data_IF_728694255291
#
_entry.id   IF_728694255291
#
_cell.length_a   1.000
_cell.length_b   1.000
_cell.length_c   1.000
_cell.angle_alpha   90.00
_cell.angle_beta   90.00
_cell.angle_gamma   90.00
#
_symmetry.space_group_name_H-M   'P 1'
#
loop_
_entity.id
_entity.type
_entity.pdbx_description
1 polymer ?
#
# COMPACT_ATOMS: atom_id res chain seq x y z
N UNK A 1 -8.00 -8.84 22.26
CA UNK A 1 -8.09 -8.16 21.43
C UNK A 1 -9.59 -8.20 21.69
N UNK A 2 -9.89 -6.59 21.61
CA UNK A 2 -11.58 -6.04 21.64
C UNK A 2 -12.34 -6.55 20.49
N UNK A 3 -13.72 -6.56 20.68
CA UNK A 3 -14.60 -6.98 19.17
C UNK A 3 -14.79 -6.00 18.21
N UNK A 4 -14.67 -4.44 18.38
CA UNK A 4 -14.26 -3.41 18.21
C UNK A 4 -13.07 -3.51 16.85
N UNK A 5 -12.13 -3.61 17.90
CA UNK A 5 -10.42 -3.40 17.41
C UNK A 5 -10.69 -4.69 15.81
N UNK A 6 -11.04 -5.89 16.16
CA UNK A 6 -11.20 -6.74 15.10
C UNK A 6 -12.17 -6.55 13.91
N UNK A 7 -13.50 -5.99 14.28
CA UNK A 7 -13.97 -4.97 12.98
C UNK A 7 -13.77 -4.30 12.54
N UNK A 8 -12.85 -3.12 13.17
CA UNK A 8 -12.49 -2.32 12.56
C UNK A 8 -11.55 -2.61 11.44
N UNK A 9 -10.44 -3.92 11.78
CA UNK A 9 -9.54 -3.87 11.03
C UNK A 9 -10.16 -4.82 9.86
N UNK A 10 -10.77 -5.63 9.93
CA UNK A 10 -12.26 -6.44 8.96
C UNK A 10 -12.56 -5.42 8.16
N UNK A 11 -12.89 -4.17 8.57
CA UNK A 11 -13.23 -3.06 7.39
C UNK A 11 -12.21 -2.12 6.92
N UNK A 12 -11.06 -2.18 7.72
CA UNK A 12 -9.94 -1.53 6.93
C UNK A 12 -9.38 -2.53 5.58
N UNK A 13 -9.40 -3.89 5.94
CA UNK A 13 -9.14 -4.63 5.02
C UNK A 13 -9.61 -4.81 4.01
N UNK A 14 -11.46 -4.74 4.05
CA UNK A 14 -12.27 -4.58 3.57
C UNK A 14 -12.44 -3.73 2.47
N UNK A 15 -11.90 -2.48 3.11
CA UNK A 15 -12.58 -1.22 2.26
C UNK A 15 -11.23 -1.01 0.95
N UNK A 16 -9.95 -1.45 1.94
CA UNK A 16 -8.89 -1.19 0.94
C UNK A 16 -8.64 -2.30 0.06
N UNK A 17 -9.38 -3.62 0.01
CA UNK A 17 -9.60 -4.75 -1.07
C UNK A 17 -10.80 -3.64 -2.13
N UNK A 18 -11.91 -3.80 -1.48
CA UNK A 18 -12.72 -2.34 -2.26
C UNK A 18 -12.31 -1.81 -3.52
N UNK A 19 -11.51 -0.92 -2.89
CA UNK A 19 -10.88 0.24 -3.22
C UNK A 19 -9.55 -0.32 -4.56
N UNK A 20 -8.54 -1.34 -4.21
CA UNK A 20 -7.92 -1.92 -5.22
C UNK A 20 -8.73 -2.45 -6.42
N UNK A 21 -9.50 -3.08 -6.31
CA UNK A 21 -10.65 -3.85 -6.60
C UNK A 21 -11.46 -3.22 -7.71
N UNK A 22 -11.23 -1.51 -7.31
CA UNK A 22 -12.35 -0.80 -7.91
C UNK A 22 -13.90 -0.87 -7.78
N UNK A 23 -13.81 -1.45 -6.85
CA UNK A 23 -15.16 -1.47 -6.03
C UNK A 23 -16.18 -1.01 -5.38
N UNK A 24 -14.93 -0.02 -4.87
CA UNK A 24 -15.29 1.13 -3.94
C UNK A 24 -14.68 2.26 -4.87
N UNK A 25 -15.45 3.79 -4.87
CA UNK A 25 -14.40 4.78 -4.99
C UNK A 25 -14.46 5.57 -3.65
N UNK A 26 -13.43 7.00 -4.25
CA UNK A 26 -13.08 8.06 -3.15
C UNK A 26 -14.05 8.84 -3.59
N UNK A 27 -14.90 8.93 -2.07
CA UNK A 27 -15.92 10.27 -1.95
C UNK A 27 -17.32 8.86 -2.40
N UNK A 28 -16.94 7.68 -2.21
CA UNK A 28 -18.27 6.56 -2.38
C UNK A 28 -18.90 6.34 -1.32
N UNK A 29 -20.22 6.13 -1.08
CA UNK A 29 -21.01 6.08 -0.22
C UNK A 29 -20.58 4.48 0.25
N UNK A 30 -20.44 4.47 1.47
CA UNK A 30 -20.15 2.95 2.21
C UNK A 30 -21.59 2.68 2.72
N UNK A 31 -21.83 1.47 3.06
CA UNK A 31 -22.89 0.62 3.99
C UNK A 31 -22.74 1.19 5.27
N UNK A 32 -24.13 1.89 5.53
CA UNK A 32 -24.68 2.55 6.83
C UNK A 32 -24.25 1.68 7.85
N UNK A 33 -24.37 1.44 9.28
CA UNK A 33 -23.87 1.02 10.51
C UNK A 33 -24.98 0.09 10.89
N UNK A 34 -26.27 0.57 10.38
CA UNK A 34 -27.44 -0.66 9.87
C UNK A 34 -27.30 -1.90 9.07
N UNK A 35 -27.26 -1.47 7.67
CA UNK A 35 -26.87 -2.39 6.73
C UNK A 35 -25.63 -3.22 6.93
N UNK A 36 -24.45 -2.84 7.52
CA UNK A 36 -23.19 -3.12 8.06
C UNK A 36 -23.61 -4.09 9.88
N UNK A 37 -24.17 -3.66 10.38
CA UNK A 37 -24.52 -4.35 11.59
C UNK A 37 -25.25 -5.29 11.58
N UNK A 38 -25.94 -5.79 10.57
CA UNK A 38 -26.98 -6.80 9.95
C UNK A 38 -25.73 -7.75 9.02
N UNK A 39 -25.23 -7.37 8.46
CA UNK A 39 -24.11 -8.22 7.58
C UNK A 39 -23.18 -9.02 8.41
N UNK A 40 -22.84 -8.40 9.34
CA UNK A 40 -21.83 -8.89 10.12
C UNK A 40 -22.27 -9.49 11.56
N UNK A 41 -23.41 -9.90 11.63
CA UNK A 41 -24.20 -10.11 12.61
C UNK A 41 -23.90 -9.59 14.12
N UNK A 42 -23.34 -8.22 13.94
CA UNK A 42 -22.65 -7.43 14.66
C UNK A 42 -23.25 -6.39 15.14
N UNK A 43 -23.01 -5.83 16.81
CA UNK A 43 -23.71 -4.88 17.30
C UNK A 43 -23.72 -3.13 16.94
N UNK A 44 -24.57 -2.82 16.62
CA UNK A 44 -24.34 -1.68 15.91
C UNK A 44 -23.66 -0.34 16.20
N UNK A 45 -23.32 -0.61 17.94
CA UNK A 45 -22.38 0.52 18.34
C UNK A 45 -20.99 0.23 18.38
N UNK A 46 -20.47 -1.26 17.79
CA UNK A 46 -19.42 -1.61 17.61
C UNK A 46 -18.96 -1.14 16.38
N UNK A 47 -20.28 -1.62 15.71
CA UNK A 47 -19.60 -1.14 14.01
C UNK A 47 -19.51 0.24 13.54
N UNK A 48 -20.19 1.38 14.42
CA UNK A 48 -20.13 2.95 14.66
C UNK A 48 -19.14 3.07 15.44
N UNK A 49 -18.59 2.30 16.49
CA UNK A 49 -16.95 2.54 16.82
C UNK A 49 -16.06 2.35 16.00
N UNK A 50 -15.88 0.89 15.21
CA UNK A 50 -15.10 0.75 14.14
C UNK A 50 -15.25 1.43 12.65
N UNK A 51 -15.93 2.71 12.57
CA UNK A 51 -16.21 3.47 11.92
C UNK A 51 -15.94 5.11 11.99
N UNK A 52 -15.88 5.38 13.54
CA UNK A 52 -15.35 6.07 14.30
C UNK A 52 -13.64 6.02 14.37
N UNK A 53 -13.06 5.03 14.75
CA UNK A 53 -11.96 4.31 14.51
C UNK A 53 -10.97 4.65 13.19
N UNK A 54 -12.03 4.12 12.17
CA UNK A 54 -11.47 4.63 10.74
C UNK A 54 -11.50 6.00 9.86
N UNK A 55 -12.40 6.54 10.92
CA UNK A 55 -12.78 7.89 10.47
C UNK A 55 -11.33 8.81 11.55
N UNK A 56 -10.83 8.67 12.29
CA UNK A 56 -9.65 9.08 12.95
C UNK A 56 -8.41 8.97 12.11
N UNK A 57 -8.27 7.67 11.53
CA UNK A 57 -7.19 7.36 10.48
C UNK A 57 -7.54 7.97 9.10
N UNK A 58 -8.46 8.81 8.77
CA UNK A 58 -8.84 9.51 7.96
C UNK A 58 -9.09 8.67 6.51
N UNK A 59 -10.24 6.92 6.97
CA UNK A 59 -10.24 6.18 5.98
C UNK A 59 -11.25 6.45 5.80
N UNK A 60 -12.19 7.15 6.44
CA UNK A 60 -13.78 7.18 6.19
C UNK A 60 -14.34 8.53 6.59
N UNK A 61 -15.25 9.15 6.01
CA UNK A 61 -15.80 10.21 6.50
C UNK A 61 -17.31 10.32 6.76
N UNK A 62 -17.71 10.44 8.50
CA UNK A 62 -18.70 10.09 8.65
C UNK A 62 -19.41 11.89 8.75
N UNK A 63 -20.61 11.59 7.61
CA UNK A 63 -21.47 13.03 7.64
C UNK A 63 -22.60 13.00 8.16
N UNK A 64 -22.92 13.56 9.53
CA UNK A 64 -24.14 13.70 10.12
C UNK A 64 -25.53 13.82 9.21
N UNK A 65 -26.22 12.72 9.63
CA UNK A 65 -27.64 12.47 8.34
C UNK A 65 -27.60 12.29 7.13
N UNK A 66 -26.34 12.04 6.52
CA UNK A 66 -25.89 11.96 4.98
C UNK A 66 -25.46 10.39 5.01
N UNK A 67 -24.39 9.66 6.15
CA UNK A 67 -24.08 7.91 6.39
C UNK A 67 -22.40 8.43 6.49
N UNK A 68 -22.23 7.44 6.07
CA UNK A 68 -20.33 7.04 5.83
C UNK A 68 -20.12 7.03 4.44
N UNK A 69 -19.21 7.90 3.72
CA UNK A 69 -18.22 8.01 2.53
C UNK A 69 -16.95 7.53 3.07
N UNK A 70 -16.11 6.97 1.89
CA UNK A 70 -14.85 6.90 1.74
C UNK A 70 -13.91 7.86 1.38
N UNK A 71 -12.71 8.07 2.43
CA UNK A 71 -11.98 9.69 2.37
C UNK A 71 -11.78 10.04 0.86
N UNK A 72 -11.58 11.76 0.56
CA UNK A 72 -10.96 11.88 -0.96
C UNK A 72 -9.91 11.21 -0.82
N UNK A 73 -9.28 10.94 -2.36
CA UNK A 73 -8.01 10.19 -2.89
C UNK A 73 -6.70 11.73 -2.19
N UNK A 74 -5.89 11.18 -1.49
CA UNK A 74 -4.83 11.93 -1.26
C UNK A 74 -4.93 12.49 0.57
N UNK A 75 -6.07 11.82 1.14
CA UNK A 75 -7.25 12.23 2.36
C UNK A 75 -6.53 10.86 3.46
N UNK A 76 -6.09 9.86 3.00
CA UNK A 76 -5.05 9.25 4.23
C UNK A 76 -4.58 10.60 5.18
N UNK A 77 -4.82 10.18 6.05
CA UNK A 77 -3.51 11.09 7.36
C UNK A 77 -2.59 10.72 6.54
N UNK A 78 -1.74 11.56 5.48
CA UNK A 78 -0.30 11.60 5.10
C UNK A 78 -0.73 12.94 6.55
N UNK A 79 -0.26 12.97 7.47
CA UNK A 79 0.54 13.58 8.50
C UNK A 79 0.39 15.41 8.00
N UNK A 80 -0.45 15.83 8.00
CA UNK A 80 -0.43 17.27 8.16
C UNK A 80 0.58 17.92 8.00
N UNK A 81 1.09 19.37 7.67
CA UNK A 81 2.26 19.80 7.64
C UNK A 81 2.41 19.96 9.30
N UNK A 82 1.50 19.72 10.03
CA UNK A 82 1.53 19.98 11.79
C UNK A 82 2.12 18.56 11.72
N UNK A 83 1.20 17.18 11.69
CA UNK A 83 1.86 15.83 11.54
C UNK A 83 2.97 15.32 11.03
N UNK A 84 3.51 15.64 10.43
CA UNK A 84 4.95 15.39 9.61
C UNK A 84 6.00 16.28 10.32
N UNK A 85 5.72 17.40 10.55
CA UNK A 85 6.41 18.37 11.49
C UNK A 85 6.75 17.18 12.94
N UNK A 86 5.49 17.01 13.76
CA UNK A 86 5.37 16.20 14.87
C UNK A 86 6.29 14.96 14.68
N UNK A 87 6.39 14.32 13.69
CA UNK A 87 6.57 13.33 13.53
C UNK A 87 8.22 13.40 13.24
N UNK A 88 9.03 14.33 12.51
CA UNK A 88 10.17 14.77 12.37
C UNK A 88 10.47 15.16 13.65
N UNK A 89 9.66 15.67 14.67
CA UNK A 89 10.14 15.91 16.10
C UNK A 89 10.35 15.27 16.81
N UNK A 90 9.26 13.57 16.47
CA UNK A 90 9.65 12.27 17.02
C UNK A 90 10.79 11.70 16.72
N UNK A 91 11.34 11.94 15.87
CA UNK A 91 12.45 11.00 15.06
C UNK A 91 13.35 12.00 15.81
N UNK A 92 13.89 13.32 15.86
CA UNK A 92 14.61 13.90 15.88
C UNK A 92 14.68 13.78 17.70
N UNK A 93 13.64 13.55 18.63
CA UNK A 93 13.73 13.50 19.90
C UNK A 93 14.57 12.00 19.95
N UNK A 94 14.17 11.03 19.13
CA UNK A 94 14.30 9.34 18.97
C UNK A 94 16.09 9.55 18.72
N UNK A 95 16.51 10.21 18.11
CA UNK A 95 17.88 10.46 17.74
C UNK A 95 18.71 10.70 18.50
N UNK A 96 18.30 11.79 19.60
CA UNK A 96 19.18 12.86 20.32
C UNK A 96 19.04 11.52 21.61
N UNK A 97 18.55 11.23 21.84
CA UNK A 97 18.15 10.17 23.17
C UNK A 97 19.48 8.79 22.75
N UNK A 98 19.38 8.48 21.44
CA UNK A 98 20.00 7.63 20.98
C UNK A 98 21.75 8.17 20.37
N UNK A 99 22.36 9.56 21.45
CA UNK A 99 23.01 10.01 20.95
C UNK A 99 23.35 10.69 19.83
N UNK A 100 22.22 10.88 18.99
CA UNK A 100 22.76 11.23 17.39
C UNK A 100 22.22 12.79 17.39
N UNK A 101 23.07 13.48 17.36
CA UNK A 101 23.05 15.06 17.12
C UNK A 101 22.66 15.30 15.56
N UNK A 102 21.59 16.50 15.78
CA UNK A 102 20.90 17.13 14.58
C UNK A 102 21.83 17.18 13.13
N UNK A 103 22.81 17.03 13.08
CA UNK A 103 23.82 16.92 11.88
C UNK A 103 24.09 15.73 11.58
N UNK A 104 24.51 14.59 12.54
CA UNK A 104 24.87 13.34 12.37
C UNK A 104 23.42 12.80 12.16
N UNK A 105 22.64 13.06 12.25
CA UNK A 105 21.16 12.44 11.90
C UNK A 105 20.80 13.28 10.64
N UNK A 106 21.02 14.77 10.47
CA UNK A 106 20.94 14.59 9.00
C UNK A 106 21.98 14.10 7.73
N UNK A 107 23.00 14.02 8.27
CA UNK A 107 24.00 13.10 7.33
C UNK A 107 23.76 12.16 7.46
N UNK A 108 23.81 11.09 8.69
CA UNK A 108 23.11 9.66 8.32
C UNK A 108 22.17 8.95 7.74
N UNK A 109 20.91 10.36 7.92
CA UNK A 109 19.53 10.36 6.54
C UNK A 109 20.40 10.69 5.56
N UNK A 110 21.12 11.75 5.09
CA UNK A 110 21.43 11.14 3.73
C UNK A 110 22.17 10.45 2.93
N UNK A 111 23.18 10.02 4.02
CA UNK A 111 24.11 9.10 3.67
C UNK A 111 23.01 8.02 3.33
N UNK A 112 22.16 7.53 4.33
CA UNK A 112 20.98 6.29 3.86
C UNK A 112 20.30 6.59 2.25
N UNK A 113 20.02 8.10 1.91
CA UNK A 113 19.28 8.12 0.91
C UNK A 113 20.35 8.27 -0.80
N UNK A 114 21.49 8.55 -0.06
CA UNK A 114 22.57 8.79 -0.96
C UNK A 114 23.43 7.77 -1.40
N UNK A 115 23.63 6.50 -0.45
CA UNK A 115 24.69 5.47 -0.60
C UNK A 115 23.96 4.61 -0.94
N UNK A 116 22.42 3.96 -0.14
CA UNK A 116 21.69 3.07 -0.28
C UNK A 116 20.67 2.72 -2.06
N UNK A 117 21.44 2.51 -2.82
CA UNK A 117 20.22 1.89 -3.76
C UNK A 117 20.06 0.44 -3.61
N UNK A 118 18.63 0.54 -3.34
CA UNK A 118 18.28 -0.09 -2.85
C UNK A 118 17.78 -1.39 -3.96
N UNK A 119 17.52 -2.51 -3.84
CA UNK A 119 17.42 -3.15 -5.32
C UNK A 119 16.67 -3.90 -4.92
N UNK A 120 15.27 -3.87 -6.04
CA UNK A 120 13.91 -4.41 -5.82
C UNK A 120 14.28 -5.43 -7.22
N UNK A 121 13.41 -6.61 -6.61
CA UNK A 121 13.54 -7.64 -7.95
C UNK A 121 11.81 -7.91 -7.89
N UNK A 122 11.18 -7.54 -9.36
CA UNK A 122 10.42 -7.86 -9.40
C UNK A 122 9.75 -9.17 -10.48
N UNK A 123 8.99 -9.48 -9.30
CA UNK A 123 8.55 -11.35 -10.28
C UNK A 123 7.31 -11.04 -10.94
N UNK A 124 7.26 -11.66 -11.49
CA UNK A 124 5.81 -11.53 -13.00
C UNK A 124 6.25 -12.47 -14.02
N UNK A 125 5.18 -12.55 -14.54
CA UNK A 125 4.93 -13.92 -15.36
C UNK A 125 4.18 -12.70 -17.05
N UNK A 126 3.51 -11.80 -16.75
CA UNK A 126 3.29 -10.81 -17.71
C UNK A 126 4.73 -9.66 -18.52
N UNK A 127 5.22 -9.77 -19.69
CA UNK A 127 6.07 -8.98 -20.70
C UNK A 127 5.93 -7.74 -20.60
N UNK A 128 4.47 -7.00 -20.60
CA UNK A 128 4.45 -6.18 -19.96
C UNK A 128 4.54 -5.07 -18.88
N UNK A 129 4.27 -5.96 -17.62
CA UNK A 129 4.72 -5.85 -16.61
C UNK A 129 6.17 -6.17 -15.87
N UNK A 130 6.66 -6.67 -16.39
CA UNK A 130 8.31 -6.95 -16.62
C UNK A 130 9.18 -5.99 -17.08
N UNK A 131 8.69 -5.29 -17.93
CA UNK A 131 9.14 -3.95 -18.53
C UNK A 131 8.25 -3.20 -17.62
N UNK A 132 7.05 -2.24 -17.65
CA UNK A 132 6.68 -1.21 -16.95
C UNK A 132 7.07 -1.00 -15.36
N UNK A 133 6.87 -2.00 -14.58
CA UNK A 133 6.77 -2.20 -13.51
C UNK A 133 8.57 -2.02 -12.68
N UNK A 134 9.31 -2.24 -13.11
CA UNK A 134 10.94 -1.93 -12.96
C UNK A 134 11.22 -0.26 -13.80
N UNK A 135 10.48 0.18 -14.47
CA UNK A 135 10.52 1.49 -14.63
C UNK A 135 10.11 2.63 -14.19
N UNK A 136 8.55 2.42 -13.69
CA UNK A 136 8.21 2.70 -12.87
C UNK A 136 8.61 2.94 -11.09
N UNK A 137 9.23 1.76 -10.87
CA UNK A 137 9.94 1.66 -9.37
C UNK A 137 11.52 2.69 -9.72
N UNK A 138 11.92 2.79 -10.91
CA UNK A 138 13.28 3.22 -11.19
C UNK A 138 13.22 5.01 -11.33
N UNK A 139 11.50 5.04 -11.76
CA UNK A 139 11.93 6.58 -12.33
C UNK A 139 10.72 7.36 -11.02
N UNK A 140 10.12 6.57 -10.62
CA UNK A 140 9.40 7.41 -9.48
C UNK A 140 10.09 7.02 -7.81
N UNK A 141 10.63 6.52 -7.24
CA UNK A 141 11.33 6.22 -6.65
C UNK A 141 12.89 5.59 -5.75
N UNK A 142 13.48 5.83 -7.70
CA UNK A 142 14.62 5.63 -7.50
C UNK A 142 15.47 4.47 -7.81
N UNK A 143 14.49 3.56 -7.26
CA UNK A 143 15.43 2.01 -6.80
C UNK A 143 15.93 1.33 -8.31
N UNK A 144 17.29 0.88 -8.03
CA UNK A 144 17.75 0.00 -9.20
C UNK A 144 16.81 -1.64 -8.80
N UNK A 145 16.45 -1.82 -10.47
CA UNK A 145 15.40 -3.13 -10.26
C UNK A 145 16.00 -4.34 -11.18
N UNK A 146 15.20 -5.57 -11.16
CA UNK A 146 15.57 -6.29 -11.60
C UNK A 146 14.81 -7.06 -11.97
N UNK A 147 14.13 -7.86 -13.47
CA UNK A 147 12.82 -8.50 -13.57
C UNK A 147 13.40 -9.68 -13.91
N UNK A 148 12.78 -10.63 -12.86
CA UNK A 148 12.45 -12.15 -13.22
C UNK A 148 11.23 -12.61 -13.33
N UNK A 149 11.05 -13.60 -14.84
CA UNK A 149 9.94 -14.24 -15.25
C UNK A 149 9.17 -15.40 -13.60
N UNK A 150 8.43 -15.35 -13.44
CA UNK A 150 7.99 -16.29 -12.43
C UNK A 150 8.26 -17.79 -12.48
N UNK A 151 8.07 -17.75 -14.31
CA UNK A 151 8.40 -19.43 -14.53
C UNK A 151 9.94 -19.92 -14.19
N UNK A 152 11.15 -18.59 -14.54
CA UNK A 152 12.21 -19.24 -13.63
C UNK A 152 12.61 -19.73 -12.80
N UNK A 153 11.62 -19.13 -11.32
CA UNK A 153 11.59 -19.73 -10.37
C UNK A 153 11.21 -21.32 -10.32
N UNK A 154 10.58 -21.32 -11.20
CA UNK A 154 9.83 -22.68 -10.73
C UNK A 154 10.48 -24.35 -11.33
N UNK A 155 11.33 -23.57 -11.80
CA UNK A 155 12.44 -24.62 -12.20
C UNK A 155 13.68 -25.70 -11.70
N UNK A 156 13.45 -25.65 -10.04
CA UNK A 156 13.85 -26.79 -8.88
C UNK A 156 15.08 -26.43 -8.63
N UNK A 157 15.40 -25.06 -9.40
CA UNK A 157 17.12 -24.70 -9.12
C UNK A 157 17.12 -23.72 -7.56
N UNK A 158 18.42 -23.83 -6.94
CA UNK A 158 18.44 -22.24 -6.23
C UNK A 158 17.59 -21.31 -6.54
N UNK A 159 17.32 -20.16 -5.76
CA UNK A 159 17.00 -19.17 -5.96
C UNK A 159 18.23 -18.44 -7.14
N UNK A 160 17.82 -17.59 -8.11
CA UNK A 160 18.84 -16.88 -8.75
C UNK A 160 19.84 -16.02 -7.64
N UNK A 161 20.73 -16.02 -7.98
CA UNK A 161 22.03 -15.04 -6.70
C UNK A 161 21.31 -13.95 -6.51
N UNK A 162 20.88 -13.17 -7.84
CA UNK A 162 20.17 -12.19 -7.23
C UNK A 162 18.73 -11.41 -6.49
N UNK A 163 18.28 -12.35 -6.17
CA UNK A 163 17.18 -12.75 -5.33
C UNK A 163 17.81 -12.73 -3.89
N UNK A 164 18.88 -13.06 -3.85
CA UNK A 164 19.89 -12.71 -2.17
C UNK A 164 20.33 -11.81 -1.68
N UNK A 165 20.37 -10.54 -2.65
CA UNK A 165 21.04 -9.63 -2.79
C UNK A 165 19.86 -8.59 -3.04
N UNK A 166 18.51 -9.21 -2.91
CA UNK A 166 17.39 -8.07 -3.09
C UNK A 166 17.09 -7.52 -1.75
N UNK A 167 16.84 -6.25 -1.75
CA UNK A 167 16.24 -5.63 -0.76
C UNK A 167 14.62 -5.54 -0.65
N UNK A 168 13.96 -5.60 -1.91
CA UNK A 168 12.37 -5.94 -1.74
C UNK A 168 11.96 -6.99 -3.43
N UNK A 169 11.14 -8.06 -3.01
CA UNK A 169 10.54 -8.52 -3.68
C UNK A 169 8.83 -7.35 -4.02
N UNK A 170 8.57 -7.74 -5.09
CA UNK A 170 7.57 -6.75 -6.09
C UNK A 170 7.07 -7.92 -7.00
N UNK A 171 5.66 -7.75 -6.86
CA UNK A 171 4.49 -8.84 -7.89
C UNK A 171 3.29 -8.27 -7.51
N UNK A 172 2.71 -8.88 -8.84
CA UNK A 172 1.26 -8.20 -8.73
C UNK A 172 0.25 -9.88 -7.71
N UNK A 173 -0.96 -9.15 -7.62
CA UNK A 173 -1.74 -10.30 -6.91
C UNK A 173 -1.96 -11.69 -7.68
N UNK A 174 -1.40 -11.85 -8.75
CA UNK A 174 -1.51 -12.79 -9.72
C UNK A 174 -0.70 -14.07 -8.90
N UNK A 175 0.56 -13.30 -8.70
CA UNK A 175 1.91 -14.40 -8.17
C UNK A 175 2.62 -14.30 -6.49
N UNK A 176 1.18 -13.56 -5.89
CA UNK A 176 1.52 -12.95 -4.49
C UNK A 176 2.00 -14.42 -3.60
N UNK A 177 1.00 -15.40 -4.08
CA UNK A 177 1.29 -16.79 -3.00
C UNK A 177 2.13 -17.64 -3.45
N UNK A 178 3.49 -17.69 -4.22
CA UNK A 178 4.36 -17.98 -4.65
C UNK A 178 5.52 -16.85 -4.29
N UNK A 179 5.38 -15.10 -4.50
CA UNK A 179 6.18 -15.09 -3.84
C UNK A 179 6.39 -14.61 -2.49
N UNK A 180 5.50 -15.26 -1.91
CA UNK A 180 5.32 -14.96 -0.38
C UNK A 180 5.93 -15.93 -0.13
N UNK A 181 5.86 -16.56 -0.47
CA UNK A 181 7.04 -18.38 0.21
C UNK A 181 8.35 -18.10 -0.04
N UNK A 182 8.47 -17.39 -1.17
CA UNK A 182 9.77 -16.96 -1.67
C UNK A 182 9.95 -15.81 -0.56
N UNK A 183 9.93 -15.18 -0.67
CA UNK A 183 9.79 -13.85 0.58
C UNK A 183 10.44 -14.31 1.64
N UNK A 184 9.46 -15.09 2.24
CA UNK A 184 9.41 -15.83 3.65
C UNK A 184 10.94 -16.83 3.50
N UNK A 185 11.35 -17.42 3.05
CA UNK A 185 12.16 -18.11 2.51
C UNK A 185 13.82 -17.89 2.70
N UNK A 186 13.79 -16.09 2.31
CA UNK A 186 14.71 -15.26 1.79
C UNK A 186 14.97 -14.52 3.09
N UNK A 187 13.85 -14.28 4.03
CA UNK A 187 14.02 -13.41 4.80
C UNK A 187 13.82 -11.32 4.15
N UNK A 188 13.10 -11.78 2.88
CA UNK A 188 13.26 -10.35 2.03
C UNK A 188 11.70 -9.93 2.43
N UNK A 189 11.80 -8.25 2.67
CA UNK A 189 10.29 -7.83 2.35
C UNK A 189 9.97 -7.80 1.36
N UNK A 190 8.41 -8.13 1.02
CA UNK A 190 7.76 -8.13 -0.46
C UNK A 190 6.57 -7.22 -0.49
N UNK A 191 6.18 -7.06 -1.44
CA UNK A 191 4.95 -5.67 -1.63
C UNK A 191 4.42 -6.21 -2.99
N UNK A 192 2.95 -6.26 -3.19
CA UNK A 192 2.22 -6.79 -4.01
C UNK A 192 1.47 -5.12 -4.57
N UNK A 193 1.75 -5.30 -5.89
CA UNK A 193 1.66 -3.81 -6.32
C UNK A 193 0.26 -4.57 -7.47
N UNK A 194 -0.58 -3.46 -7.58
CA UNK A 194 -1.33 -3.24 -8.72
C UNK A 194 -1.12 -2.23 -9.76
N UNK A 195 -1.69 -2.17 -10.72
CA UNK A 195 -2.31 -1.26 -11.73
C UNK A 195 -2.82 0.11 -11.48
N UNK A 196 -2.93 1.46 -11.55
CA UNK A 196 -3.21 2.36 -11.15
C UNK A 196 -4.85 2.37 -11.47
N UNK A 197 -5.98 2.02 -10.88
CA UNK A 197 -7.04 2.22 -11.13
C UNK A 197 -7.41 3.26 -12.19
N UNK A 198 -6.89 4.65 -11.95
CA UNK A 198 -7.58 5.77 -11.96
C UNK A 198 -6.91 5.34 -13.76
N UNK A 199 -5.69 4.90 -14.22
CA UNK A 199 -5.67 4.90 -15.51
C UNK A 199 -6.08 3.98 -16.85
N UNK A 200 -6.76 2.73 -16.14
CA UNK A 200 -7.84 2.31 -16.47
C UNK A 200 -9.23 2.98 -16.67
N UNK A 201 -9.51 3.65 -15.61
CA UNK A 201 -10.38 4.67 -15.62
C UNK A 201 -10.84 5.24 -17.05
N UNK A 202 -9.49 6.77 -16.94
CA UNK A 202 -9.74 7.37 -17.91
C UNK A 202 -9.21 6.66 -19.28
N UNK A 203 -8.71 5.64 -19.35
CA UNK A 203 -8.29 4.84 -20.97
C UNK A 203 -9.91 4.49 -21.19
N UNK A 204 -10.91 3.90 -20.19
CA UNK A 204 -12.23 3.25 -20.70
C UNK A 204 -12.77 4.31 -20.69
N UNK A 205 -12.64 5.98 -20.64
CA UNK A 205 -13.77 6.97 -20.45
C UNK A 205 -13.53 7.19 -21.99
N UNK A 206 -11.93 7.46 -22.25
CA UNK A 206 -11.23 7.69 -23.75
C UNK A 206 -11.56 7.07 -24.80
N UNK A 207 -11.74 5.65 -24.11
CA UNK A 207 -12.37 4.58 -25.57
C UNK A 207 -13.70 4.85 -25.57
N UNK A 208 -14.39 5.19 -24.60
CA UNK A 208 -16.22 5.48 -24.95
C UNK A 208 -16.56 6.37 -25.71
N UNK A 209 -15.69 7.18 -26.08
CA UNK A 209 -15.97 8.60 -26.51
C UNK A 209 -15.65 9.41 -27.65
N UNK A 210 -15.10 8.15 -28.50
CA UNK A 210 -14.33 8.40 -29.63
C UNK A 210 -13.72 7.23 -30.48
N UNK A 211 -13.85 6.85 -32.02
CA UNK A 211 -12.75 5.63 -32.04
C UNK A 211 -10.93 5.97 -31.57
N UNK A 212 -10.46 5.03 -31.25
CA UNK A 212 -9.44 5.41 -30.88
C UNK A 212 -8.81 4.42 -32.46
N UNK A 213 -7.84 5.66 -32.72
CA UNK A 213 -6.74 4.99 -33.94
C UNK A 213 -5.64 5.43 -33.54
#
# INVERSE_FOLDING_TARGET
MTRRAQIADLLRTRLFTGLHLGLLRHQGRLPSVRELARELDANPRVVLAAYRTLAQEGLVELRSRSGVFMAPAGRRNHATADGRSDWMVDVLVQGLTRGMSAPILAEGLQRCLETLRLHAVVVECNEDQLYSVPAELKRDFGLETTAIDVAALDQGGRPPALLRRADLLVTTPFHKTAVERLADSLGTPKIVITMCTDLFTEVGRLLSTMPVY
#
